data_IF_350001154976
#
_entry.id   IF_350001154976
#
_cell.length_a   1.000
_cell.length_b   1.000
_cell.length_c   1.000
_cell.angle_alpha   90.00
_cell.angle_beta   90.00
_cell.angle_gamma   90.00
#
_symmetry.space_group_name_H-M   'P 1'
#
loop_
_entity.id
_entity.type
_entity.pdbx_description
1 polymer ?
2 non-polymer ?
3 non-polymer ?
4 non-polymer ?
5 non-polymer ?
6 water ?
#
# COMPACT_ATOMS: atom_id res chain seq x y z
N UNK A 24 12.06 25.94 10.14
CA UNK A 24 12.75 25.58 11.38
C UNK A 24 13.42 24.24 11.24
N UNK A 25 13.38 23.70 10.02
CA UNK A 25 14.11 22.47 9.72
C UNK A 25 15.58 22.78 9.55
N UNK A 26 16.43 21.83 9.93
CA UNK A 26 17.83 22.00 9.57
C UNK A 26 17.98 21.85 8.07
N UNK A 27 19.22 22.04 7.62
CA UNK A 27 19.55 21.94 6.21
C UNK A 27 19.58 20.50 5.72
N UNK A 28 20.10 19.58 6.53
CA UNK A 28 20.02 18.15 6.21
C UNK A 28 18.57 17.69 6.15
N UNK A 29 17.70 18.24 7.02
CA UNK A 29 16.31 17.84 7.03
C UNK A 29 15.58 18.33 5.78
N UNK A 30 15.89 19.54 5.30
CA UNK A 30 15.24 20.04 4.09
C UNK A 30 15.70 19.27 2.86
N UNK A 31 16.99 18.95 2.79
CA UNK A 31 17.52 18.14 1.71
C UNK A 31 16.88 16.75 1.73
N UNK A 32 16.70 16.19 2.92
CA UNK A 32 16.08 14.89 3.05
C UNK A 32 14.65 14.89 2.47
N UNK A 33 13.85 15.90 2.83
CA UNK A 33 12.47 15.96 2.33
C UNK A 33 12.45 16.17 0.83
N UNK A 34 13.32 17.06 0.33
CA UNK A 34 13.40 17.30 -1.11
C UNK A 34 13.76 16.02 -1.87
N UNK A 35 14.69 15.21 -1.33
CA UNK A 35 15.04 13.99 -2.06
C UNK A 35 13.85 13.02 -2.13
N UNK A 36 13.13 12.86 -1.01
CA UNK A 36 11.95 11.99 -0.99
C UNK A 36 10.88 12.48 -1.95
N UNK A 37 10.55 13.78 -1.90
CA UNK A 37 9.53 14.33 -2.79
C UNK A 37 9.93 14.17 -4.26
N UNK A 38 11.22 14.35 -4.55
CA UNK A 38 11.73 14.09 -5.89
C UNK A 38 11.49 12.63 -6.30
N UNK A 39 11.87 11.68 -5.43
CA UNK A 39 11.62 10.27 -5.71
C UNK A 39 10.14 9.99 -5.92
N UNK A 40 9.27 10.57 -5.09
CA UNK A 40 7.82 10.37 -5.23
C UNK A 40 7.33 10.91 -6.57
N UNK A 41 7.77 12.12 -6.92
CA UNK A 41 7.35 12.77 -8.17
C UNK A 41 7.78 11.95 -9.38
N UNK A 42 8.96 11.33 -9.33
CA UNK A 42 9.47 10.58 -10.47
C UNK A 42 8.83 9.21 -10.60
N UNK A 43 8.27 8.63 -9.54
CA UNK A 43 7.91 7.23 -9.56
C UNK A 43 6.46 6.94 -9.20
N UNK A 44 5.65 7.93 -8.88
CA UNK A 44 4.25 7.71 -8.52
C UNK A 44 3.42 8.22 -9.68
N UNK A 45 2.92 7.30 -10.49
CA UNK A 45 2.02 7.56 -11.61
C UNK A 45 0.62 7.82 -11.05
N UNK A 46 0.36 9.07 -10.65
CA UNK A 46 -0.85 9.32 -9.89
C UNK A 46 -2.10 9.26 -10.76
N UNK A 47 -1.95 9.38 -12.08
CA UNK A 47 -3.07 9.16 -12.99
C UNK A 47 -3.16 7.71 -13.46
N UNK A 48 -2.24 6.84 -13.05
CA UNK A 48 -2.24 5.44 -13.49
C UNK A 48 -2.26 5.34 -15.02
N UNK A 49 -1.72 6.36 -15.70
CA UNK A 49 -1.76 6.40 -17.16
C UNK A 49 -1.02 5.23 -17.78
N UNK A 50 -0.01 4.70 -17.10
CA UNK A 50 0.78 3.61 -17.66
C UNK A 50 0.38 2.24 -17.12
N UNK A 51 -0.72 2.16 -16.38
CA UNK A 51 -1.26 0.86 -15.97
C UNK A 51 -2.14 0.34 -17.09
N UNK A 52 -1.65 -0.69 -17.78
CA UNK A 52 -2.24 -1.17 -19.02
C UNK A 52 -2.12 -2.69 -19.07
N UNK A 53 -2.86 -3.29 -20.00
CA UNK A 53 -2.77 -4.72 -20.30
C UNK A 53 -3.12 -5.60 -19.10
N UNK A 54 -3.99 -5.11 -18.22
CA UNK A 54 -4.38 -5.86 -17.04
C UNK A 54 -5.53 -6.80 -17.38
N UNK A 55 -5.62 -7.90 -16.63
CA UNK A 55 -6.73 -8.83 -16.80
C UNK A 55 -7.99 -8.25 -16.14
N UNK A 56 -9.15 -8.77 -16.57
CA UNK A 56 -10.45 -8.36 -16.08
C UNK A 56 -11.33 -9.59 -15.91
N UNK A 57 -12.27 -9.55 -14.98
CA UNK A 57 -13.14 -10.72 -14.76
C UNK A 57 -13.87 -11.13 -16.03
N UNK A 58 -14.10 -12.44 -16.16
CA UNK A 58 -14.67 -13.00 -17.37
C UNK A 58 -16.08 -12.52 -17.63
N UNK A 59 -16.52 -12.76 -18.85
CA UNK A 59 -17.88 -12.42 -19.28
C UNK A 59 -18.64 -13.67 -19.67
N UNK A 77 -9.05 -29.76 4.72
CA UNK A 77 -9.12 -29.13 3.42
C UNK A 77 -10.37 -28.27 3.30
N UNK A 78 -11.48 -28.77 3.84
CA UNK A 78 -12.70 -27.97 3.86
C UNK A 78 -12.56 -26.76 4.78
N UNK A 79 -11.75 -26.88 5.84
CA UNK A 79 -11.52 -25.75 6.73
C UNK A 79 -10.69 -24.68 6.06
N UNK A 80 -9.78 -25.09 5.17
CA UNK A 80 -8.99 -24.13 4.40
C UNK A 80 -9.91 -23.26 3.54
N UNK A 81 -10.87 -23.90 2.86
CA UNK A 81 -11.78 -23.15 2.00
C UNK A 81 -12.65 -22.19 2.81
N UNK A 82 -13.13 -22.62 3.97
CA UNK A 82 -13.98 -21.74 4.78
C UNK A 82 -13.22 -20.49 5.20
N UNK A 83 -11.93 -20.64 5.51
CA UNK A 83 -11.12 -19.47 5.88
C UNK A 83 -10.88 -18.57 4.68
N UNK A 84 -10.51 -19.15 3.53
CA UNK A 84 -10.28 -18.36 2.32
C UNK A 84 -11.55 -17.62 1.92
N UNK A 85 -12.72 -18.27 2.03
CA UNK A 85 -13.97 -17.57 1.75
C UNK A 85 -14.13 -16.37 2.66
N UNK A 86 -13.77 -16.51 3.94
CA UNK A 86 -13.82 -15.38 4.86
C UNK A 86 -12.78 -14.31 4.48
N UNK A 87 -11.58 -14.74 4.07
CA UNK A 87 -10.56 -13.78 3.65
C UNK A 87 -11.06 -12.94 2.49
N UNK A 88 -11.66 -13.59 1.48
CA UNK A 88 -11.98 -12.90 0.24
C UNK A 88 -13.18 -11.97 0.38
N UNK A 89 -14.15 -12.30 1.23
CA UNK A 89 -15.36 -11.48 1.28
C UNK A 89 -15.23 -10.29 2.22
N UNK A 90 -14.10 -10.16 2.93
CA UNK A 90 -13.92 -9.03 3.84
C UNK A 90 -13.67 -7.73 3.09
N UNK A 91 -13.26 -7.80 1.83
CA UNK A 91 -13.26 -6.63 0.96
C UNK A 91 -14.03 -6.95 -0.31
N UNK A 92 -15.10 -6.20 -0.55
CA UNK A 92 -15.87 -6.30 -1.78
C UNK A 92 -15.88 -4.92 -2.43
N UNK A 93 -15.42 -4.86 -3.69
CA UNK A 93 -15.49 -3.63 -4.47
C UNK A 93 -16.07 -3.92 -5.84
N UNK A 94 -16.75 -2.94 -6.40
CA UNK A 94 -17.08 -2.92 -7.81
C UNK A 94 -16.01 -2.15 -8.54
N UNK A 95 -15.98 -2.32 -9.85
CA UNK A 95 -14.90 -1.81 -10.67
C UNK A 95 -15.52 -0.94 -11.76
N UNK A 96 -14.96 0.24 -11.99
CA UNK A 96 -15.43 1.07 -13.09
C UNK A 96 -14.26 1.48 -13.99
N UNK A 97 -14.46 1.41 -15.30
CA UNK A 97 -13.43 1.79 -16.27
C UNK A 97 -13.98 2.84 -17.22
N UNK A 98 -13.45 4.05 -17.11
CA UNK A 98 -13.84 5.15 -17.99
C UNK A 98 -12.92 5.18 -19.20
N UNK A 99 -13.49 4.97 -20.39
CA UNK A 99 -12.68 4.93 -21.59
C UNK A 99 -12.27 6.32 -22.05
N UNK A 100 -11.15 6.38 -22.77
CA UNK A 100 -10.70 7.63 -23.35
C UNK A 100 -11.73 8.27 -24.29
N UNK A 101 -12.75 7.53 -24.73
CA UNK A 101 -13.77 8.06 -25.61
C UNK A 101 -15.03 8.55 -24.88
N UNK A 102 -15.09 8.41 -23.57
CA UNK A 102 -16.29 8.74 -22.84
C UNK A 102 -17.16 7.55 -22.50
N UNK A 103 -16.84 6.36 -23.01
CA UNK A 103 -17.62 5.18 -22.65
C UNK A 103 -17.24 4.74 -21.23
N UNK A 104 -18.16 4.02 -20.59
CA UNK A 104 -17.93 3.50 -19.24
C UNK A 104 -18.34 2.04 -19.16
N UNK A 105 -17.42 1.20 -18.68
CA UNK A 105 -17.71 -0.16 -18.26
C UNK A 105 -17.79 -0.22 -16.73
N UNK A 106 -18.74 -0.99 -16.20
CA UNK A 106 -18.92 -1.17 -14.77
C UNK A 106 -19.06 -2.64 -14.46
N UNK A 107 -18.33 -3.13 -13.44
CA UNK A 107 -18.38 -4.53 -13.04
C UNK A 107 -18.84 -4.63 -11.59
N UNK A 108 -19.94 -5.36 -11.38
CA UNK A 108 -20.47 -5.70 -10.05
C UNK A 108 -20.15 -7.15 -9.76
N UNK A 109 -19.48 -7.44 -8.64
CA UNK A 109 -18.95 -8.80 -8.41
C UNK A 109 -20.06 -9.75 -8.00
N UNK A 110 -19.83 -11.06 -8.11
CA UNK A 110 -20.85 -12.03 -7.72
C UNK A 110 -20.92 -12.23 -6.22
N UNK A 111 -22.10 -12.59 -5.74
CA UNK A 111 -22.23 -13.00 -4.35
C UNK A 111 -21.56 -14.35 -4.12
N UNK A 112 -21.13 -14.60 -2.89
CA UNK A 112 -20.52 -15.88 -2.56
C UNK A 112 -21.61 -16.95 -2.54
N UNK A 113 -21.54 -17.89 -3.49
CA UNK A 113 -22.46 -19.02 -3.57
C UNK A 113 -21.71 -20.34 -3.46
N UNK A 114 -20.57 -20.34 -2.76
CA UNK A 114 -19.84 -21.56 -2.47
C UNK A 114 -19.05 -22.16 -3.61
N UNK A 115 -18.66 -21.36 -4.59
CA UNK A 115 -17.90 -21.87 -5.71
C UNK A 115 -16.71 -21.00 -6.07
N UNK A 116 -16.15 -21.18 -7.27
CA UNK A 116 -14.95 -20.46 -7.69
C UNK A 116 -15.21 -18.99 -8.03
N UNK A 117 -16.45 -18.52 -7.98
CA UNK A 117 -16.75 -17.14 -8.36
C UNK A 117 -16.11 -16.13 -7.41
N UNK A 118 -15.76 -16.55 -6.19
CA UNK A 118 -15.14 -15.63 -5.24
C UNK A 118 -13.75 -15.20 -5.67
N UNK A 119 -13.17 -15.86 -6.68
CA UNK A 119 -11.84 -15.57 -7.20
C UNK A 119 -11.87 -14.68 -8.44
N UNK A 120 -13.04 -14.17 -8.84
CA UNK A 120 -13.17 -13.55 -10.15
C UNK A 120 -12.28 -12.32 -10.30
N UNK A 121 -12.04 -11.58 -9.24
CA UNK A 121 -11.23 -10.37 -9.35
C UNK A 121 -9.76 -10.56 -8.99
N UNK A 122 -9.31 -11.79 -8.69
CA UNK A 122 -7.93 -11.96 -8.24
C UNK A 122 -6.93 -11.67 -9.35
N UNK A 123 -7.10 -12.13 -10.58
CA UNK A 123 -6.12 -11.77 -11.62
C UNK A 123 -6.00 -10.26 -11.80
N UNK A 124 -7.12 -9.53 -11.81
CA UNK A 124 -7.03 -8.07 -11.94
C UNK A 124 -6.28 -7.45 -10.76
N UNK A 125 -6.63 -7.84 -9.54
CA UNK A 125 -5.98 -7.25 -8.37
C UNK A 125 -4.50 -7.58 -8.33
N UNK A 126 -4.13 -8.77 -8.79
CA UNK A 126 -2.71 -9.12 -8.87
C UNK A 126 -1.99 -8.21 -9.85
N UNK A 127 -2.63 -7.91 -10.99
CA UNK A 127 -2.00 -7.02 -11.95
C UNK A 127 -1.87 -5.60 -11.39
N UNK A 128 -2.88 -5.13 -10.67
CA UNK A 128 -2.78 -3.81 -10.07
C UNK A 128 -1.71 -3.77 -8.98
N UNK A 129 -1.68 -4.76 -8.10
CA UNK A 129 -0.65 -4.80 -7.06
C UNK A 129 0.74 -4.86 -7.66
N UNK A 130 0.90 -5.66 -8.72
CA UNK A 130 2.18 -5.76 -9.40
C UNK A 130 2.62 -4.40 -9.95
N UNK A 131 1.68 -3.68 -10.58
CA UNK A 131 1.99 -2.35 -11.10
C UNK A 131 2.44 -1.40 -10.00
N UNK A 132 1.71 -1.39 -8.88
CA UNK A 132 2.10 -0.55 -7.75
C UNK A 132 3.46 -0.96 -7.19
N UNK A 133 3.73 -2.27 -7.09
CA UNK A 133 5.02 -2.71 -6.55
C UNK A 133 6.18 -2.19 -7.39
N UNK A 134 6.01 -2.19 -8.71
CA UNK A 134 7.07 -1.66 -9.57
C UNK A 134 7.35 -0.20 -9.24
N UNK A 135 6.29 0.60 -9.06
CA UNK A 135 6.50 2.00 -8.70
C UNK A 135 7.20 2.14 -7.36
N UNK A 136 6.85 1.29 -6.39
CA UNK A 136 7.48 1.33 -5.06
C UNK A 136 8.95 0.93 -5.15
N UNK A 137 9.25 -0.09 -5.95
CA UNK A 137 10.66 -0.47 -6.12
C UNK A 137 11.45 0.68 -6.74
N UNK A 138 10.88 1.33 -7.77
CA UNK A 138 11.52 2.49 -8.41
C UNK A 138 11.73 3.63 -7.42
N UNK A 139 10.73 3.90 -6.58
CA UNK A 139 10.84 4.90 -5.52
C UNK A 139 12.09 4.66 -4.67
N UNK A 140 12.19 3.46 -4.10
CA UNK A 140 13.31 3.13 -3.22
C UNK A 140 14.65 3.28 -3.93
N UNK A 141 14.75 2.81 -5.18
CA UNK A 141 16.04 2.79 -5.85
C UNK A 141 16.57 4.21 -6.10
N UNK A 142 15.69 5.22 -6.16
CA UNK A 142 16.09 6.60 -6.43
C UNK A 142 16.64 7.29 -5.19
N UNK A 143 16.33 6.79 -3.99
CA UNK A 143 16.70 7.46 -2.75
C UNK A 143 18.15 7.10 -2.42
N UNK A 144 18.96 8.11 -2.13
CA UNK A 144 20.39 7.91 -1.88
C UNK A 144 20.62 7.00 -0.67
N UNK A 145 19.91 7.27 0.43
CA UNK A 145 20.06 6.46 1.64
C UNK A 145 19.77 4.98 1.38
N UNK A 146 18.86 4.69 0.44
CA UNK A 146 18.56 3.30 0.11
C UNK A 146 19.61 2.72 -0.82
N UNK A 147 19.97 3.47 -1.87
CA UNK A 147 21.00 3.03 -2.80
C UNK A 147 22.29 2.64 -2.08
N UNK A 148 22.64 3.38 -1.03
CA UNK A 148 23.90 3.14 -0.34
C UNK A 148 23.88 1.90 0.52
N UNK A 149 22.73 1.29 0.77
CA UNK A 149 22.71 0.06 1.54
C UNK A 149 23.18 -1.11 0.69
N UNK A 150 23.72 -2.16 1.31
CA UNK A 150 24.07 -3.36 0.56
C UNK A 150 22.85 -3.98 -0.13
N UNK A 151 23.10 -4.63 -1.28
CA UNK A 151 22.01 -5.13 -2.12
C UNK A 151 21.12 -6.09 -1.36
N UNK A 152 21.71 -6.90 -0.47
CA UNK A 152 20.90 -7.88 0.25
C UNK A 152 19.96 -7.22 1.23
N UNK A 153 20.38 -6.10 1.83
CA UNK A 153 19.48 -5.37 2.73
C UNK A 153 18.42 -4.59 1.94
N UNK A 154 18.79 -4.07 0.76
CA UNK A 154 17.79 -3.44 -0.09
C UNK A 154 16.65 -4.40 -0.38
N UNK A 155 16.98 -5.64 -0.75
CA UNK A 155 15.96 -6.64 -1.07
C UNK A 155 15.14 -6.97 0.17
N UNK A 156 15.80 -7.22 1.30
CA UNK A 156 15.08 -7.53 2.51
C UNK A 156 14.11 -6.41 2.90
N UNK A 157 14.53 -5.15 2.74
CA UNK A 157 13.68 -4.03 3.12
C UNK A 157 12.48 -3.90 2.16
N UNK A 158 12.69 -4.11 0.87
CA UNK A 158 11.57 -4.04 -0.06
C UNK A 158 10.59 -5.18 0.18
N UNK A 159 11.10 -6.41 0.34
CA UNK A 159 10.23 -7.53 0.71
C UNK A 159 9.42 -7.21 1.96
N UNK A 160 10.03 -6.52 2.92
CA UNK A 160 9.34 -6.25 4.17
C UNK A 160 8.29 -5.15 4.08
N UNK A 161 8.49 -4.17 3.20
CA UNK A 161 7.70 -2.93 3.25
C UNK A 161 6.87 -2.66 2.01
N UNK A 162 7.09 -3.38 0.90
CA UNK A 162 6.41 -3.07 -0.37
C UNK A 162 4.91 -2.91 -0.19
N UNK A 163 4.27 -3.86 0.50
CA UNK A 163 2.84 -3.78 0.73
C UNK A 163 2.46 -2.50 1.44
N UNK A 164 3.25 -2.10 2.46
CA UNK A 164 2.90 -0.93 3.27
C UNK A 164 2.99 0.35 2.45
N UNK A 165 4.05 0.50 1.66
CA UNK A 165 4.16 1.68 0.82
C UNK A 165 3.07 1.71 -0.25
N UNK A 166 2.66 0.55 -0.77
CA UNK A 166 1.54 0.52 -1.71
C UNK A 166 0.29 1.10 -1.07
N UNK A 167 -0.02 0.66 0.16
CA UNK A 167 -1.20 1.15 0.86
C UNK A 167 -1.13 2.64 1.14
N UNK A 168 0.06 3.14 1.52
CA UNK A 168 0.23 4.57 1.74
C UNK A 168 -0.05 5.35 0.46
N UNK A 169 0.45 4.86 -0.68
CA UNK A 169 0.14 5.52 -1.96
C UNK A 169 -1.35 5.44 -2.29
N UNK A 170 -1.97 4.27 -2.07
CA UNK A 170 -3.40 4.12 -2.32
C UNK A 170 -4.23 5.08 -1.47
N UNK A 171 -3.80 5.36 -0.23
CA UNK A 171 -4.61 6.26 0.59
C UNK A 171 -4.70 7.65 -0.03
N UNK A 172 -3.67 8.08 -0.75
CA UNK A 172 -3.74 9.40 -1.35
C UNK A 172 -4.75 9.48 -2.50
N UNK A 173 -5.20 8.35 -3.05
CA UNK A 173 -6.27 8.39 -4.06
C UNK A 173 -7.58 7.89 -3.50
N UNK A 174 -7.66 7.68 -2.18
CA UNK A 174 -8.90 7.24 -1.54
C UNK A 174 -9.82 8.43 -1.35
N UNK A 175 -11.08 8.28 -1.78
CA UNK A 175 -12.12 9.29 -1.52
C UNK A 175 -12.96 8.76 -0.37
N UNK A 176 -12.79 9.34 0.81
CA UNK A 176 -13.50 8.80 1.96
C UNK A 176 -15.00 9.13 1.93
N UNK A 177 -15.40 10.17 1.19
CA UNK A 177 -16.83 10.49 1.07
C UNK A 177 -17.58 9.44 0.26
N UNK A 178 -16.95 8.88 -0.77
CA UNK A 178 -17.63 7.90 -1.61
C UNK A 178 -17.13 6.48 -1.42
N UNK A 179 -16.20 6.26 -0.50
CA UNK A 179 -15.61 4.95 -0.33
C UNK A 179 -15.02 4.39 -1.60
N UNK A 180 -14.25 5.19 -2.35
CA UNK A 180 -13.74 4.84 -3.67
C UNK A 180 -12.24 5.17 -3.79
N UNK A 181 -11.45 4.22 -4.27
CA UNK A 181 -10.08 4.53 -4.68
C UNK A 181 -10.11 4.95 -6.14
N UNK A 182 -9.69 6.19 -6.41
CA UNK A 182 -9.82 6.80 -7.73
C UNK A 182 -8.49 6.69 -8.45
N UNK A 183 -8.36 5.68 -9.29
CA UNK A 183 -7.08 5.35 -9.91
C UNK A 183 -7.10 5.78 -11.37
N UNK A 184 -7.18 7.07 -11.60
CA UNK A 184 -7.20 7.55 -12.97
C UNK A 184 -8.51 7.13 -13.61
N UNK A 185 -8.41 6.37 -14.70
CA UNK A 185 -9.56 5.89 -15.44
C UNK A 185 -10.26 4.70 -14.79
N UNK A 186 -9.64 4.08 -13.79
CA UNK A 186 -10.21 2.98 -13.03
C UNK A 186 -10.64 3.52 -11.67
N UNK A 187 -11.80 3.06 -11.18
CA UNK A 187 -12.26 3.34 -9.83
C UNK A 187 -12.63 2.02 -9.17
N UNK A 188 -12.29 1.89 -7.88
CA UNK A 188 -12.71 0.73 -7.08
C UNK A 188 -13.60 1.25 -5.95
N UNK A 189 -14.86 0.83 -5.94
CA UNK A 189 -15.85 1.40 -5.02
C UNK A 189 -16.32 0.34 -4.04
N UNK A 190 -16.27 0.67 -2.75
CA UNK A 190 -16.70 -0.27 -1.73
C UNK A 190 -18.21 -0.52 -1.86
N UNK A 191 -18.57 -1.81 -1.86
CA UNK A 191 -19.96 -2.23 -1.87
C UNK A 191 -20.53 -2.10 -0.46
N UNK A 192 -21.71 -1.49 -0.34
CA UNK A 192 -22.29 -1.27 0.99
C UNK A 192 -23.04 -2.51 1.50
N UNK A 197 -22.19 -0.11 6.86
CA UNK A 197 -21.43 1.15 6.87
C UNK A 197 -20.45 1.19 8.05
N UNK A 198 -20.97 1.40 9.26
CA UNK A 198 -20.16 1.19 10.46
C UNK A 198 -19.65 -0.23 10.53
N UNK A 199 -20.31 -1.17 9.85
CA UNK A 199 -19.85 -2.56 9.77
C UNK A 199 -18.61 -2.69 8.89
N UNK A 200 -18.49 -1.88 7.84
CA UNK A 200 -17.35 -1.95 6.95
C UNK A 200 -16.05 -1.60 7.69
N UNK A 201 -16.10 -0.63 8.61
CA UNK A 201 -14.92 -0.23 9.38
C UNK A 201 -14.44 -1.25 10.39
N UNK A 202 -15.16 -2.37 10.54
CA UNK A 202 -14.59 -3.46 11.33
C UNK A 202 -13.41 -4.10 10.63
N UNK A 203 -13.33 -3.97 9.31
CA UNK A 203 -12.23 -4.54 8.54
C UNK A 203 -10.98 -3.69 8.75
N UNK A 204 -9.89 -4.22 9.33
CA UNK A 204 -8.76 -3.37 9.72
C UNK A 204 -8.17 -2.54 8.58
N UNK A 205 -8.08 -3.09 7.37
CA UNK A 205 -7.55 -2.32 6.25
C UNK A 205 -8.44 -1.13 5.92
N UNK A 206 -9.76 -1.31 6.03
CA UNK A 206 -10.66 -0.21 5.71
C UNK A 206 -10.65 0.85 6.80
N UNK A 207 -10.69 0.44 8.07
CA UNK A 207 -10.53 1.40 9.14
C UNK A 207 -9.22 2.17 8.99
N UNK A 208 -8.16 1.49 8.57
CA UNK A 208 -6.89 2.19 8.36
C UNK A 208 -7.03 3.32 7.34
N UNK A 209 -7.59 3.01 6.17
CA UNK A 209 -7.69 4.04 5.13
C UNK A 209 -8.55 5.21 5.56
N UNK A 210 -9.66 4.94 6.27
CA UNK A 210 -10.53 6.04 6.69
C UNK A 210 -9.85 6.90 7.76
N UNK A 211 -9.21 6.26 8.75
CA UNK A 211 -8.55 7.02 9.82
C UNK A 211 -7.38 7.84 9.29
N UNK A 212 -6.59 7.27 8.36
CA UNK A 212 -5.45 8.01 7.84
C UNK A 212 -5.89 9.19 6.97
N UNK A 213 -6.91 8.98 6.12
CA UNK A 213 -7.43 10.08 5.32
C UNK A 213 -7.90 11.24 6.19
N UNK A 214 -8.48 10.94 7.35
CA UNK A 214 -9.02 12.00 8.21
C UNK A 214 -7.94 12.89 8.80
N UNK A 215 -6.71 12.39 8.92
CA UNK A 215 -5.64 13.24 9.41
C UNK A 215 -5.29 14.37 8.44
N UNK A 216 -5.75 14.30 7.19
CA UNK A 216 -5.51 15.36 6.20
C UNK A 216 -4.03 15.71 6.05
N UNK A 217 -3.21 14.70 5.78
CA UNK A 217 -1.77 14.86 5.71
C UNK A 217 -1.34 15.57 4.42
N UNK A 218 -0.19 16.22 4.48
CA UNK A 218 0.49 16.82 3.33
C UNK A 218 1.22 15.75 2.51
N UNK A 219 1.52 16.08 1.24
CA UNK A 219 2.37 15.18 0.45
C UNK A 219 3.66 14.85 1.18
N UNK A 220 4.24 15.85 1.86
CA UNK A 220 5.52 15.65 2.53
C UNK A 220 5.40 14.65 3.67
N UNK A 221 4.27 14.68 4.38
CA UNK A 221 4.08 13.76 5.49
C UNK A 221 3.85 12.33 4.98
N UNK A 222 3.12 12.18 3.87
CA UNK A 222 2.97 10.86 3.28
C UNK A 222 4.33 10.27 2.85
N UNK A 223 5.20 11.08 2.23
CA UNK A 223 6.42 10.47 1.73
C UNK A 223 7.38 10.16 2.90
N UNK A 224 7.32 10.96 3.97
CA UNK A 224 8.11 10.62 5.14
C UNK A 224 7.59 9.33 5.78
N UNK A 225 6.26 9.15 5.83
CA UNK A 225 5.71 7.87 6.30
C UNK A 225 6.25 6.72 5.46
N UNK A 226 6.29 6.87 4.12
CA UNK A 226 6.85 5.83 3.27
C UNK A 226 8.29 5.51 3.66
N UNK A 227 9.08 6.54 3.92
CA UNK A 227 10.50 6.29 4.24
C UNK A 227 10.62 5.58 5.58
N UNK A 228 9.84 6.00 6.58
CA UNK A 228 9.92 5.38 7.90
C UNK A 228 9.56 3.89 7.81
N UNK A 229 8.54 3.56 7.02
CA UNK A 229 8.20 2.16 6.80
C UNK A 229 9.28 1.44 6.02
N UNK A 230 9.81 2.06 4.97
CA UNK A 230 10.82 1.39 4.14
C UNK A 230 12.06 1.04 4.96
N UNK A 231 12.50 1.96 5.80
CA UNK A 231 13.75 1.82 6.58
C UNK A 231 13.46 1.25 7.96
N UNK A 232 12.73 0.15 8.01
CA UNK A 232 12.43 -0.49 9.28
C UNK A 232 13.52 -1.50 9.59
N UNK A 233 14.27 -1.34 10.66
CA UNK A 233 15.45 -2.20 10.88
C UNK A 233 15.12 -3.65 11.18
N UNK A 234 13.86 -3.99 11.46
CA UNK A 234 13.50 -5.30 11.99
C UNK A 234 12.70 -6.14 11.01
N UNK A 235 12.99 -6.01 9.73
CA UNK A 235 12.38 -6.94 8.79
C UNK A 235 13.24 -8.20 8.69
N UNK A 236 12.63 -9.34 8.35
CA UNK A 236 13.41 -10.58 8.24
C UNK A 236 14.57 -10.40 7.25
N UNK A 237 15.77 -10.73 7.71
CA UNK A 237 16.92 -10.81 6.85
C UNK A 237 17.80 -9.59 6.81
N UNK A 238 17.39 -8.49 7.44
CA UNK A 238 18.24 -7.31 7.45
C UNK A 238 19.55 -7.65 8.16
N UNK A 239 20.67 -7.20 7.60
CA UNK A 239 21.97 -7.38 8.22
C UNK A 239 22.50 -6.10 8.89
N UNK A 240 22.41 -4.97 8.19
CA UNK A 240 22.90 -3.69 8.70
C UNK A 240 21.85 -3.04 9.62
N UNK A 241 21.48 -3.79 10.66
CA UNK A 241 20.43 -3.33 11.57
C UNK A 241 20.69 -1.92 12.09
N UNK A 242 21.94 -1.64 12.47
CA UNK A 242 22.22 -0.37 13.14
C UNK A 242 22.19 0.78 12.15
N UNK A 243 22.67 0.55 10.93
CA UNK A 243 22.60 1.59 9.91
C UNK A 243 21.14 1.91 9.59
N UNK A 244 20.33 0.87 9.36
CA UNK A 244 18.93 1.09 9.00
C UNK A 244 18.20 1.80 10.13
N UNK A 245 18.47 1.39 11.36
CA UNK A 245 17.82 1.99 12.52
C UNK A 245 18.14 3.48 12.62
N UNK A 246 19.40 3.86 12.40
CA UNK A 246 19.76 5.26 12.48
C UNK A 246 19.09 6.08 11.38
N UNK A 247 19.00 5.53 10.17
CA UNK A 247 18.29 6.20 9.09
C UNK A 247 16.82 6.41 9.43
N UNK A 248 16.17 5.37 9.96
CA UNK A 248 14.77 5.50 10.31
C UNK A 248 14.58 6.59 11.35
N UNK A 249 15.43 6.62 12.37
CA UNK A 249 15.32 7.64 13.39
C UNK A 249 15.43 9.03 12.79
N UNK A 250 16.32 9.22 11.82
CA UNK A 250 16.46 10.54 11.22
C UNK A 250 15.21 10.93 10.41
N UNK A 251 14.61 9.96 9.70
CA UNK A 251 13.34 10.28 9.01
C UNK A 251 12.24 10.61 10.01
N UNK A 252 12.17 9.87 11.13
CA UNK A 252 11.15 10.19 12.13
C UNK A 252 11.39 11.56 12.74
N UNK A 253 12.66 11.87 13.07
CA UNK A 253 12.96 13.20 13.60
C UNK A 253 12.57 14.28 12.61
N UNK A 254 12.88 14.08 11.33
CA UNK A 254 12.52 15.07 10.31
C UNK A 254 11.01 15.26 10.25
N UNK A 255 10.24 14.17 10.35
CA UNK A 255 8.78 14.28 10.31
C UNK A 255 8.25 15.05 11.51
N UNK A 256 8.72 14.69 12.71
CA UNK A 256 8.32 15.40 13.92
C UNK A 256 8.62 16.89 13.81
N UNK A 257 9.79 17.24 13.25
CA UNK A 257 10.14 18.65 13.13
C UNK A 257 9.30 19.34 12.05
N UNK A 258 9.04 18.64 10.93
CA UNK A 258 8.18 19.23 9.91
C UNK A 258 6.81 19.60 10.51
N UNK A 259 6.22 18.69 11.27
CA UNK A 259 4.91 18.94 11.86
C UNK A 259 4.98 20.12 12.82
N UNK A 260 6.06 20.21 13.60
CA UNK A 260 6.16 21.30 14.56
C UNK A 260 6.36 22.65 13.87
N UNK A 261 7.14 22.66 12.78
CA UNK A 261 7.33 23.90 12.04
C UNK A 261 6.10 24.36 11.29
N UNK A 262 5.24 23.43 10.84
CA UNK A 262 4.21 23.80 9.87
C UNK A 262 2.77 23.55 10.31
N UNK A 263 2.52 23.07 11.52
CA UNK A 263 1.17 22.74 11.96
C UNK A 263 0.94 23.15 13.40
N UNK A 264 0.64 24.43 13.64
CA UNK A 264 0.47 24.93 15.01
C UNK A 264 -0.93 24.76 15.58
N UNK A 265 -1.88 24.27 14.78
CA UNK A 265 -3.28 24.28 15.16
C UNK A 265 -3.57 23.23 16.23
N UNK A 266 -4.45 23.56 17.20
CA UNK A 266 -4.84 22.58 18.23
C UNK A 266 -5.33 21.25 17.67
N UNK A 267 -5.87 21.25 16.45
CA UNK A 267 -6.33 20.01 15.85
C UNK A 267 -5.17 19.05 15.55
N UNK A 268 -3.94 19.56 15.42
CA UNK A 268 -2.78 18.75 15.10
C UNK A 268 -1.87 18.49 16.29
N UNK A 269 -2.35 18.76 17.50
CA UNK A 269 -1.61 18.31 18.67
C UNK A 269 -1.50 16.79 18.61
N UNK A 270 -0.33 16.28 18.94
CA UNK A 270 -0.05 14.83 18.94
C UNK A 270 -0.12 14.23 17.54
N UNK A 271 -0.08 15.05 16.48
CA UNK A 271 -0.15 14.49 15.13
C UNK A 271 1.00 13.53 14.87
N UNK A 272 2.22 13.90 15.25
CA UNK A 272 3.34 12.98 15.03
C UNK A 272 3.08 11.63 15.69
N UNK A 273 2.55 11.62 16.92
CA UNK A 273 2.35 10.34 17.60
C UNK A 273 1.22 9.55 16.97
N UNK A 274 0.18 10.23 16.46
CA UNK A 274 -0.88 9.55 15.72
C UNK A 274 -0.34 8.85 14.48
N UNK A 275 0.48 9.57 13.70
CA UNK A 275 1.06 8.97 12.50
C UNK A 275 1.88 7.73 12.86
N UNK A 276 2.74 7.84 13.88
CA UNK A 276 3.56 6.69 14.24
C UNK A 276 2.69 5.50 14.66
N UNK A 277 1.59 5.77 15.37
CA UNK A 277 0.69 4.68 15.75
C UNK A 277 0.06 4.04 14.52
N UNK A 278 -0.29 4.87 13.52
CA UNK A 278 -0.83 4.33 12.27
C UNK A 278 0.19 3.44 11.57
N UNK A 279 1.47 3.82 11.64
CA UNK A 279 2.49 2.99 10.98
C UNK A 279 2.62 1.65 11.66
N UNK A 280 2.48 1.63 13.00
CA UNK A 280 2.49 0.35 13.70
C UNK A 280 1.29 -0.49 13.29
N UNK A 281 0.12 0.13 13.20
CA UNK A 281 -1.06 -0.59 12.73
C UNK A 281 -0.86 -1.10 11.31
N UNK A 282 -0.20 -0.31 10.46
CA UNK A 282 0.00 -0.73 9.08
C UNK A 282 0.87 -1.97 9.03
N UNK A 283 1.86 -2.06 9.92
CA UNK A 283 2.69 -3.24 9.98
C UNK A 283 1.86 -4.47 10.36
N UNK A 284 0.98 -4.31 11.34
CA UNK A 284 0.06 -5.38 11.72
C UNK A 284 -0.81 -5.83 10.53
N UNK A 285 -1.38 -4.86 9.81
CA UNK A 285 -2.21 -5.17 8.65
C UNK A 285 -1.41 -5.93 7.60
N UNK A 286 -0.15 -5.51 7.39
CA UNK A 286 0.75 -6.19 6.46
C UNK A 286 0.91 -7.67 6.81
N UNK A 287 1.14 -7.97 8.10
CA UNK A 287 1.28 -9.37 8.52
C UNK A 287 -0.01 -10.14 8.30
N UNK A 288 -1.15 -9.54 8.64
CA UNK A 288 -2.44 -10.18 8.38
C UNK A 288 -2.64 -10.46 6.89
N UNK A 289 -2.38 -9.47 6.04
CA UNK A 289 -2.68 -9.69 4.62
C UNK A 289 -1.66 -10.62 3.97
N UNK A 290 -0.42 -10.66 4.46
CA UNK A 290 0.53 -11.64 3.95
C UNK A 290 0.01 -13.05 4.19
N UNK A 291 -0.50 -13.31 5.38
CA UNK A 291 -1.05 -14.64 5.66
C UNK A 291 -2.30 -14.92 4.82
N UNK A 292 -3.18 -13.93 4.64
CA UNK A 292 -4.32 -14.12 3.75
C UNK A 292 -3.85 -14.51 2.36
N UNK A 293 -2.85 -13.79 1.83
CA UNK A 293 -2.35 -14.07 0.49
C UNK A 293 -1.86 -15.50 0.38
N UNK A 294 -1.06 -15.95 1.34
CA UNK A 294 -0.51 -17.29 1.27
C UNK A 294 -1.60 -18.35 1.37
N UNK A 295 -2.64 -18.09 2.16
CA UNK A 295 -3.76 -19.04 2.23
C UNK A 295 -4.50 -19.12 0.90
N UNK A 296 -4.87 -17.97 0.33
CA UNK A 296 -5.51 -17.97 -0.98
C UNK A 296 -4.61 -18.67 -2.01
N UNK A 297 -3.34 -18.27 -2.06
CA UNK A 297 -2.41 -18.87 -3.00
C UNK A 297 -2.29 -20.38 -2.81
N UNK A 298 -2.42 -20.86 -1.59
CA UNK A 298 -2.24 -22.28 -1.33
C UNK A 298 -3.27 -23.12 -2.08
N UNK A 299 -4.51 -22.66 -2.17
CA UNK A 299 -5.57 -23.43 -2.82
C UNK A 299 -6.00 -22.84 -4.16
N UNK A 300 -5.54 -21.64 -4.53
CA UNK A 300 -5.91 -21.05 -5.81
C UNK A 300 -4.80 -20.09 -6.25
N UNK A 301 -3.80 -20.59 -6.99
CA UNK A 301 -2.65 -19.75 -7.34
C UNK A 301 -3.05 -18.56 -8.18
N UNK A 302 -2.47 -17.39 -7.86
CA UNK A 302 -2.76 -16.17 -8.61
C UNK A 302 -1.59 -15.17 -8.57
N UNK A 303 -0.64 -15.34 -7.66
CA UNK A 303 0.46 -14.37 -7.53
C UNK A 303 1.30 -14.30 -8.81
N UNK A 304 1.52 -13.08 -9.31
CA UNK A 304 2.43 -12.86 -10.43
C UNK A 304 3.87 -13.19 -10.01
N UNK A 305 4.78 -13.34 -10.99
CA UNK A 305 6.19 -13.58 -10.64
C UNK A 305 6.78 -12.54 -9.70
N UNK A 306 6.52 -11.25 -9.93
CA UNK A 306 7.03 -10.24 -9.01
C UNK A 306 6.43 -10.42 -7.62
N UNK A 307 5.14 -10.74 -7.53
CA UNK A 307 4.57 -10.99 -6.20
C UNK A 307 5.21 -12.21 -5.56
N UNK A 308 5.45 -13.27 -6.33
CA UNK A 308 6.11 -14.45 -5.77
C UNK A 308 7.47 -14.07 -5.20
N UNK A 309 8.25 -13.32 -5.97
CA UNK A 309 9.58 -12.90 -5.53
C UNK A 309 9.49 -12.10 -4.21
N UNK A 310 8.57 -11.15 -4.13
CA UNK A 310 8.47 -10.33 -2.93
C UNK A 310 7.93 -11.09 -1.73
N UNK A 311 7.15 -12.15 -1.94
CA UNK A 311 6.58 -12.92 -0.85
C UNK A 311 7.32 -14.24 -0.60
N UNK A 312 8.42 -14.47 -1.30
CA UNK A 312 9.27 -15.62 -1.01
C UNK A 312 8.92 -16.92 -1.70
N UNK A 313 7.96 -16.91 -2.63
CA UNK A 313 7.54 -18.12 -3.33
C UNK A 313 8.60 -18.49 -4.36
N UNK A 314 9.09 -19.73 -4.31
CA UNK A 314 10.27 -20.12 -5.10
C UNK A 314 9.92 -20.70 -6.46
N UNK A 315 8.67 -21.11 -6.68
CA UNK A 315 8.30 -21.79 -7.90
C UNK A 315 8.37 -23.30 -7.84
N UNK A 316 8.76 -23.88 -6.70
CA UNK A 316 8.79 -25.32 -6.55
C UNK A 316 7.59 -25.81 -5.76
X LIG B 1 -2.27 -9.18 -1.06
X LIG B 1 -1.14 -8.65 -1.59
X LIG B 1 -1.14 -8.30 -2.93
X LIG B 1 -0.01 -7.77 -3.49
X LIG B 1 -2.28 -8.47 -3.69
X LIG B 1 -3.44 -9.01 -3.14
X LIG B 1 -4.64 -9.18 -4.02
X LIG B 1 -5.83 -9.85 -3.36
X LIG B 1 -5.92 -9.46 -1.90
X LIG B 1 -4.68 -9.97 -1.17
X LIG B 1 -3.43 -9.39 -1.80
X LIG B 1 -4.72 -9.71 0.35
X LIG B 1 -6.01 -10.18 0.98
X LIG B 1 -7.21 -9.58 0.26
X LIG B 1 -7.15 -10.02 -1.21
X LIG B 1 -8.54 -9.70 -1.75
X LIG B 1 -9.47 -9.81 -0.52
X LIG B 1 -8.56 -10.17 0.65
X LIG B 1 -9.02 -9.76 1.94
X LIG B 1 -7.25 -8.06 0.41
X LIG C 1 -3.40 14.24 -2.39
X LIG C 1 -3.08 14.72 -0.96
X LIG C 1 -4.18 14.38 -0.06
X LIG C 1 -1.83 14.03 -0.46
X LIG C 1 -2.85 16.23 -0.95
X LIG C 1 -4.07 17.03 -1.37
X LIG C 1 -5.09 16.91 -0.41
X LIG C 1 -3.72 18.51 -1.50
X LIG D 1 -5.67 -2.95 -4.84
X LIG D 1 -4.75 -3.01 -2.08
X LIG D 1 -7.36 -1.16 -3.33
X LIG D 1 -6.91 -1.15 -2.08
X LIG D 1 -6.69 -3.39 -3.74
X LIG D 1 -6.19 -3.40 -2.23
X LIG D 1 -8.41 -2.83 -2.29
X LIG D 1 -7.85 -2.39 -3.63
X LIG D 1 -7.12 -2.39 -1.56
X LIG D 1 -2.40 -3.16 -4.24
X LIG D 1 -4.66 -4.00 -5.04
X LIG D 1 -3.99 -4.12 -2.54
X LIG D 1 -3.52 -4.20 -4.00
X LIG D 1 -7.29 0.07 -4.43
X LIG D 1 -6.11 0.13 -1.26
X LIG D 1 -8.98 -4.55 -2.35
X LIG D 1 -9.80 -1.86 -1.93
X LIG D 1 -9.04 -2.34 -5.03
X LIG D 1 -7.12 -2.28 0.29
X LIG E 1 15.20 -6.54 -6.58
X LIG E 1 15.64 -5.21 -6.31
X LIG E 1 13.68 -6.58 -6.73
X LIG E 1 13.32 -7.67 -7.54
X LIG E 1 13.03 -6.77 -5.36
X LIG E 1 13.22 -8.10 -4.93
#
# INVERSE_FOLDING_TARGET
MKKGHHHHHHGSERTGTQPLGVQGLTEEQRMMIRELMDAQMKTFDTTFSHFKNFRLPGVLSSGCELPESLQAPSREEAAKWSQVRKDLCSLKVSLQLRGEDGSVWNYKPPADSGGKEIFSLLPHMADMSTYMFKGIISFAKVISYFRDLPIEDQISLLKGAAFELCQLRFNTVFNAETGTWECGRLSYCLEDTAGGFQQLLLEPMLKFHYMLKKLQLHEEEYVLMQAISLFSPDRPGVLQHRVVDQLQEQFAITLKSYIECNRPQPAHRFLFLKIMAMLTELRSINAQHTQRLLRIQDIHPFATPLMQELFGITGS
EST C1 C2 C3 O3 C4 C5 C6 C7 C8 C9 C10 C11 C12 C13 C14 C15 C16 C17 O17 C18
MPD C1 C2 O2 CM C3 C4 O4 C5
S68 CAH CAI CAL CAM CAN CAO CAQ CAR CAS OAA OAJ OAK SAP CL1 CL2 CL3 CL4 CL5 CL6
GOL C1 O1 C2 O2 C3 O3
#
